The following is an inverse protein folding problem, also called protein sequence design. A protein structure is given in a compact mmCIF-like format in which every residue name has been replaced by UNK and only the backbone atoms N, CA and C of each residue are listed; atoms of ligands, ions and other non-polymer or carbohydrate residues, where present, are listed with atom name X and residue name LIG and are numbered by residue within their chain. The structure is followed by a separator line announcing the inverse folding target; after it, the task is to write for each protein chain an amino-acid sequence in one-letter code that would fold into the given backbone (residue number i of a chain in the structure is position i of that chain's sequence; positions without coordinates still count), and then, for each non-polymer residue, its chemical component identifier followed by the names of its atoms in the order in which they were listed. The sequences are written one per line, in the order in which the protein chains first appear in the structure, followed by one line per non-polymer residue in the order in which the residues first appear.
data_IF_457493542724
#
_entry.id   IF_457493542724
#
_cell.length_a   1.000
_cell.length_b   1.000
_cell.length_c   1.000
_cell.angle_alpha   90.00
_cell.angle_beta   90.00
_cell.angle_gamma   90.00
#
_symmetry.space_group_name_H-M   'P 1'
#
loop_
_entity.id
_entity.type
_entity.pdbx_description
1 polymer ?
#
# COMPACT_ATOMS: atom_id res chain seq x y z
N UNK A 1 20.48 9.25 26.93
CA UNK A 1 20.53 8.26 26.96
C UNK A 1 19.19 7.60 27.23
N UNK A 2 17.98 8.15 28.13
CA UNK A 2 16.81 7.26 28.64
C UNK A 2 15.91 7.35 27.32
N UNK A 3 16.17 8.07 26.36
CA UNK A 3 15.33 8.54 25.35
C UNK A 3 14.74 6.97 24.08
N UNK A 4 15.87 6.03 23.78
CA UNK A 4 15.70 5.02 23.40
C UNK A 4 14.95 3.89 24.03
N UNK A 5 14.96 3.57 25.15
CA UNK A 5 13.93 2.12 25.75
C UNK A 5 12.85 3.33 26.17
N UNK A 6 12.39 3.97 26.13
CA UNK A 6 11.27 4.34 26.10
C UNK A 6 9.67 4.56 24.57
N UNK A 7 10.89 4.54 23.78
CA UNK A 7 9.98 4.41 22.49
C UNK A 7 9.95 3.47 21.92
N UNK A 8 10.50 2.38 22.35
CA UNK A 8 10.80 1.13 21.87
C UNK A 8 9.58 -0.01 22.87
N UNK A 9 9.51 0.63 23.80
CA UNK A 9 8.38 0.18 24.83
C UNK A 9 6.76 0.64 24.59
N UNK A 10 6.82 1.79 24.19
CA UNK A 10 5.77 2.44 23.77
C UNK A 10 5.45 1.80 22.47
N UNK A 11 6.05 1.41 21.54
CA UNK A 11 6.02 0.94 19.72
C UNK A 11 5.46 -0.62 20.06
N UNK A 12 5.78 -1.18 21.12
CA UNK A 12 5.19 -2.62 21.59
C UNK A 12 4.00 -2.49 22.17
N UNK A 13 3.94 -1.90 23.13
CA UNK A 13 2.51 -1.61 24.03
C UNK A 13 1.42 -1.25 22.52
N UNK A 14 1.17 0.02 21.04
CA UNK A 14 0.47 0.63 20.69
C UNK A 14 0.44 -0.37 19.60
N UNK A 15 1.30 -1.16 18.85
CA UNK A 15 1.21 -1.75 18.21
C UNK A 15 -0.10 -3.17 18.59
N UNK A 16 0.70 -3.55 19.63
CA UNK A 16 -0.40 -4.43 20.38
C UNK A 16 -1.77 -4.06 20.69
N UNK A 17 -1.99 -2.70 20.20
CA UNK A 17 -3.43 -1.73 20.70
C UNK A 17 -3.79 -1.44 18.99
N UNK A 18 -3.83 -1.52 18.20
CA UNK A 18 -3.85 -1.26 17.19
C UNK A 18 -5.70 -2.08 16.50
N UNK A 19 -6.65 -1.62 16.62
CA UNK A 19 -7.52 -2.45 16.48
C UNK A 19 -7.46 -2.78 14.84
N UNK A 20 -7.71 -3.86 14.29
CA UNK A 20 -8.02 -4.41 13.34
C UNK A 20 -9.32 -4.80 13.00
N UNK A 21 -9.82 -4.36 11.49
CA UNK A 21 -11.50 -4.48 11.70
C UNK A 21 -11.69 -4.72 9.67
N UNK A 22 -12.56 -5.19 9.24
CA UNK A 22 -12.90 -5.24 8.00
C UNK A 22 -14.62 -4.54 7.78
N UNK A 23 -14.85 -3.40 6.75
CA UNK A 23 -15.69 -2.90 6.01
C UNK A 23 -15.84 -3.68 4.47
N UNK A 24 -17.34 -3.95 4.64
CA UNK A 24 -17.95 -4.53 3.68
C UNK A 24 -18.91 -3.94 2.88
N UNK A 25 -18.64 -3.63 1.71
CA UNK A 25 -18.96 -3.38 0.07
C UNK A 25 -20.01 -4.62 -1.00
N UNK A 26 -21.03 -4.23 -0.49
CA UNK A 26 -22.23 -5.18 -1.42
C UNK A 26 -21.84 -4.48 -2.75
N UNK A 27 -22.11 -5.66 -4.05
CA UNK A 27 -22.61 -5.04 -5.13
C UNK A 27 -21.18 -3.59 -5.58
N UNK A 28 -20.19 -3.65 -5.21
CA UNK A 28 -19.76 -3.08 -5.49
C UNK A 28 -18.93 -3.18 -7.01
N UNK A 29 -19.47 -1.79 -7.89
CA UNK A 29 -19.31 -1.54 -9.42
C UNK A 29 -17.73 -0.64 -9.60
N UNK A 30 -16.66 -1.55 -10.13
CA UNK A 30 -15.68 -0.62 -10.56
C UNK A 30 -15.80 0.23 -11.60
N UNK A 31 -14.53 1.24 -11.91
CA UNK A 31 -14.78 1.89 -13.19
C UNK A 31 -14.74 1.65 -14.32
N UNK A 32 -14.04 0.17 -14.31
CA UNK A 32 -14.10 -0.53 -15.84
C UNK A 32 -15.45 -1.12 -16.01
N UNK A 33 -16.59 -1.17 -15.12
CA UNK A 33 -18.01 -1.52 -15.35
C UNK A 33 -18.08 -3.10 -14.60
N UNK A 34 -16.89 -3.69 -14.36
CA UNK A 34 -17.16 -5.23 -13.55
C UNK A 34 -17.34 -4.71 -11.84
N UNK A 35 -18.10 -6.17 -11.39
CA UNK A 35 -18.64 -5.82 -10.36
C UNK A 35 -18.37 -7.24 -9.25
N UNK A 36 -18.33 -6.85 -8.16
CA UNK A 36 -18.05 -8.05 -7.03
C UNK A 36 -19.48 -7.86 -6.33
N UNK A 37 -20.12 -9.03 -5.86
CA UNK A 37 -21.15 -9.17 -5.50
C UNK A 37 -21.01 -8.60 -3.93
N UNK A 38 -19.36 -8.90 -3.50
CA UNK A 38 -19.21 -8.75 -1.81
C UNK A 38 -18.00 -8.25 -2.06
N UNK A 39 -17.52 -6.91 -1.36
CA UNK A 39 -16.34 -6.90 -1.78
C UNK A 39 -15.85 -6.56 -0.03
N UNK A 40 -14.23 -6.73 0.37
CA UNK A 40 -13.83 -6.23 2.02
C UNK A 40 -12.67 -5.13 1.32
N UNK A 41 -12.63 -4.42 2.69
CA UNK A 41 -11.58 -3.55 2.75
C UNK A 41 -11.05 -3.54 4.46
N UNK A 42 -9.89 -4.34 4.34
CA UNK A 42 -9.50 -4.48 6.01
C UNK A 42 -8.60 -3.20 6.24
N UNK A 43 -8.90 -2.72 7.28
CA UNK A 43 -7.75 -1.77 7.72
C UNK A 43 -7.55 -1.90 9.00
N UNK A 44 -6.66 -1.09 10.08
CA UNK A 44 -6.43 -0.83 11.40
C UNK A 44 -6.45 0.44 11.19
N UNK A 45 -6.82 0.86 13.01
CA UNK A 45 -6.87 2.10 13.81
C UNK A 45 -5.84 2.22 14.60
N UNK A 46 -5.13 3.58 15.25
CA UNK A 46 -4.17 3.55 16.13
C UNK A 46 -4.76 5.21 16.54
N UNK A 47 -5.02 4.73 18.10
CA UNK A 47 -5.26 6.30 18.63
C UNK A 47 -6.65 6.38 18.59
N UNK A 48 -7.74 7.20 19.09
CA UNK A 48 -8.53 7.76 19.36
C UNK A 48 -9.41 8.87 18.97
N UNK A 49 -10.65 8.32 18.42
CA UNK A 49 -11.45 9.80 18.12
C UNK A 49 -11.70 10.86 18.90
N UNK A 50 -11.43 11.72 18.28
CA UNK A 50 -11.45 13.10 19.27
C UNK A 50 -13.01 14.11 18.30
N UNK A 51 -14.07 13.81 19.39
CA UNK A 51 -15.54 15.01 19.02
C UNK A 51 -15.67 16.30 19.16
N UNK A 52 -15.65 17.11 17.93
CA UNK A 52 -16.07 18.38 18.41
C UNK A 52 -17.27 18.75 19.24
N UNK A 53 -17.36 20.13 19.46
CA UNK A 53 -18.50 20.31 19.67
C UNK A 53 -20.15 19.75 19.01
N UNK A 54 -19.74 20.09 18.05
CA UNK A 54 -20.97 19.34 17.19
C UNK A 54 -21.05 17.65 16.54
N UNK A 55 -20.21 17.04 17.23
CA UNK A 55 -20.22 15.56 17.85
C UNK A 55 -19.37 15.04 16.74
N UNK A 56 -19.01 15.52 15.66
CA UNK A 56 -18.03 15.12 14.53
C UNK A 56 -16.90 14.77 15.08
N UNK A 57 -15.95 13.92 14.17
CA UNK A 57 -14.70 12.99 14.26
C UNK A 57 -13.86 14.19 14.19
N UNK A 58 -12.91 15.09 14.33
CA UNK A 58 -12.22 16.43 14.07
C UNK A 58 -10.58 16.10 13.98
N UNK A 59 -10.04 14.92 13.94
CA UNK A 59 -8.68 14.68 14.34
C UNK A 59 -8.18 13.16 13.58
N UNK A 60 -9.14 12.59 12.48
CA UNK A 60 -8.75 11.53 11.87
C UNK A 60 -7.72 11.64 10.88
N UNK A 61 -7.08 11.01 10.74
CA UNK A 61 -5.87 10.83 9.48
C UNK A 61 -5.80 9.90 8.81
N UNK A 62 -6.07 9.76 7.41
CA UNK A 62 -6.20 8.65 6.45
C UNK A 62 -4.62 8.42 6.37
N UNK A 63 -3.88 7.35 6.57
CA UNK A 63 -2.44 6.64 6.25
C UNK A 63 -2.03 5.86 4.87
N UNK A 64 -2.30 5.90 3.89
CA UNK A 64 -2.26 5.08 3.02
C UNK A 64 -0.63 4.71 2.37
N UNK A 65 -0.78 3.27 2.45
CA UNK A 65 0.60 2.75 2.09
C UNK A 65 0.70 2.38 0.40
N UNK A 66 2.40 2.16 0.07
CA UNK A 66 2.86 2.09 -1.49
C UNK A 66 2.66 0.93 -1.95
N UNK A 67 2.81 0.60 -2.57
CA UNK A 67 2.75 -0.91 -3.91
C UNK A 67 3.34 -1.68 -3.01
N UNK A 68 3.14 -2.89 -2.53
CA UNK A 68 3.63 -4.16 -2.38
C UNK A 68 3.42 -4.27 -0.74
N UNK A 69 3.19 -2.94 -0.20
CA UNK A 69 2.50 -2.99 1.46
C UNK A 69 1.26 -3.21 1.74
N UNK A 70 0.80 -3.14 3.00
CA UNK A 70 -0.44 -3.12 3.77
C UNK A 70 -0.18 -2.21 4.85
N UNK A 71 -1.27 -1.98 5.61
CA UNK A 71 -1.63 -1.28 6.55
C UNK A 71 -0.92 -1.12 7.71
N UNK A 72 -0.63 -3.17 7.45
CA UNK A 72 0.44 -3.41 9.30
C UNK A 72 1.85 -2.89 8.77
N UNK A 73 2.05 -2.59 7.23
CA UNK A 73 3.00 -2.23 7.29
C UNK A 73 3.90 -0.98 7.68
N UNK A 74 2.95 -0.26 8.08
CA UNK A 74 3.05 1.38 8.39
C UNK A 74 3.00 0.87 9.89
N UNK A 75 2.31 -0.02 10.63
CA UNK A 75 2.38 0.01 12.06
C UNK A 75 4.12 -0.74 12.48
N UNK A 76 4.74 -1.16 11.63
CA UNK A 76 6.07 -1.77 11.94
C UNK A 76 6.70 -0.57 12.42
N UNK A 77 7.72 -1.08 13.26
CA UNK A 77 8.95 -0.46 14.50
C UNK A 77 8.80 0.99 13.88
N UNK A 78 9.72 0.98 12.69
CA UNK A 78 10.52 2.16 12.24
C UNK A 78 9.38 3.21 11.80
N UNK A 79 8.06 2.90 11.06
CA UNK A 79 6.74 4.00 11.22
C UNK A 79 6.32 4.45 12.22
N UNK A 80 6.14 3.66 13.21
CA UNK A 80 5.69 3.88 14.84
C UNK A 80 6.54 5.24 15.16
N UNK A 81 8.03 4.45 15.40
CA UNK A 81 8.66 5.62 15.87
C UNK A 81 9.37 6.66 15.74
N UNK A 82 8.72 6.91 14.09
CA UNK A 82 9.24 8.24 13.31
C UNK A 82 8.11 8.88 13.12
N UNK A 83 7.01 8.28 13.19
CA UNK A 83 6.04 9.19 12.76
C UNK A 83 4.63 9.28 13.80
N UNK A 84 4.55 8.18 14.75
CA UNK A 84 3.44 7.90 15.55
C UNK A 84 3.60 8.14 16.92
N UNK A 85 4.77 7.57 17.49
CA UNK A 85 5.23 7.98 18.58
C UNK A 85 4.48 8.99 19.76
N UNK A 86 4.70 9.34 20.75
CA UNK A 86 4.14 10.40 21.55
C UNK A 86 5.15 11.72 20.78
N UNK A 87 4.74 12.97 20.61
CA UNK A 87 5.17 14.18 20.32
C UNK A 87 5.91 14.09 18.76
N UNK A 88 5.34 13.12 17.53
CA UNK A 88 6.18 12.66 16.84
C UNK A 88 4.82 13.53 15.59
N UNK A 89 5.10 13.60 14.59
CA UNK A 89 4.21 14.56 13.38
C UNK A 89 2.64 14.30 13.70
N UNK A 90 2.51 12.73 13.77
CA UNK A 90 1.42 12.40 13.65
C UNK A 90 0.95 11.05 14.96
N UNK A 91 1.09 11.77 15.86
CA UNK A 91 1.26 11.24 17.46
C UNK A 91 -0.12 10.43 17.60
N UNK A 92 -0.24 9.65 17.96
CA UNK A 92 -1.41 8.62 18.08
C UNK A 92 -2.05 8.86 19.27
N UNK A 93 -1.65 9.77 20.05
CA UNK A 93 -2.26 9.98 21.32
C UNK A 93 -2.72 11.59 21.05
N UNK A 94 -2.77 11.94 20.26
CA UNK A 94 -3.28 13.46 19.10
C UNK A 94 -4.28 12.76 18.31
N UNK A 95 -4.35 12.19 17.49
CA UNK A 95 -4.68 11.67 16.20
C UNK A 95 -5.69 10.03 16.26
N UNK A 96 -6.50 10.37 15.37
CA UNK A 96 -7.01 9.17 14.84
C UNK A 96 -6.81 8.39 13.84
N UNK A 97 -5.46 7.50 13.63
CA UNK A 97 -4.91 7.03 12.48
C UNK A 97 -5.75 6.21 11.75
N UNK A 98 -5.93 5.74 10.59
CA UNK A 98 -6.41 4.74 9.98
C UNK A 98 -5.57 4.41 8.52
N UNK A 99 -5.38 3.25 8.89
CA UNK A 99 -4.69 1.85 7.45
C UNK A 99 -4.93 1.25 6.94
N UNK A 100 -6.46 1.56 5.66
CA UNK A 100 -6.90 0.70 5.06
C UNK A 100 -6.03 0.10 4.40
N UNK A 101 -6.22 -1.34 4.02
CA UNK A 101 -5.43 -2.35 3.17
C UNK A 101 -6.15 -2.02 2.05
N UNK A 102 -5.45 -1.29 0.48
CA UNK A 102 -6.04 -1.20 -0.74
C UNK A 102 -6.51 -2.75 -1.08
N UNK A 103 -7.62 -2.52 -1.87
CA UNK A 103 -8.46 -2.99 -3.23
C UNK A 103 -7.11 -4.10 -3.94
N UNK A 104 -6.78 -5.48 -3.27
CA UNK A 104 -5.87 -6.24 -4.13
C UNK A 104 -4.45 -6.65 -3.16
N UNK A 105 -5.19 -5.86 -1.79
CA UNK A 105 -3.33 -5.63 -1.22
C UNK A 105 -4.34 -6.19 0.38
N UNK A 106 -2.68 -6.61 1.16
CA UNK A 106 -2.45 -7.16 2.45
C UNK A 106 -3.83 -8.17 2.91
N UNK A 107 -5.15 -7.56 3.72
CA UNK A 107 -6.44 -8.58 4.01
C UNK A 107 -7.26 -8.51 2.90
N UNK A 108 -7.24 -7.65 2.37
CA UNK A 108 -8.51 -6.35 1.51
C UNK A 108 -9.34 -7.69 0.30
N UNK A 109 -10.10 -7.39 -0.47
CA UNK A 109 -10.30 -8.40 -1.41
C UNK A 109 -9.68 -8.28 -2.35
N UNK A 110 -8.79 -9.45 -2.93
CA UNK A 110 -7.80 -9.50 -3.98
C UNK A 110 -8.13 -10.85 -5.02
N UNK A 111 -7.15 -10.66 -6.00
CA UNK A 111 -7.31 -12.01 -6.98
C UNK A 111 -7.17 -13.47 -6.10
N UNK A 112 -5.88 -13.26 -5.78
CA UNK A 112 -5.86 -14.64 -4.96
C UNK A 112 -6.33 -15.45 -4.06
N UNK A 113 -7.83 -14.56 -3.48
CA UNK A 113 -8.96 -15.04 -2.79
C UNK A 113 -9.41 -15.82 -3.22
N UNK A 114 -9.10 -15.97 -4.75
CA UNK A 114 -10.17 -17.70 -5.67
C UNK A 114 -10.05 -17.00 -6.81
N UNK A 115 -10.67 -15.83 -7.52
CA UNK A 115 -11.04 -15.48 -8.77
C UNK A 115 -10.25 -15.34 -9.62
N UNK A 116 -8.59 -15.25 -8.91
CA UNK A 116 -7.26 -15.05 -9.67
C UNK A 116 -7.27 -14.28 -11.28
N UNK A 117 -7.53 -14.54 -12.57
CA UNK A 117 -7.50 -13.82 -13.45
C UNK A 117 -8.58 -13.41 -13.57
N UNK A 118 -10.01 -14.04 -13.47
CA UNK A 118 -11.39 -13.03 -13.30
C UNK A 118 -11.68 -12.24 -12.49
N UNK A 119 -10.52 -11.79 -11.37
CA UNK A 119 -10.91 -10.55 -10.05
C UNK A 119 -11.24 -9.36 -11.12
N UNK A 120 -11.75 -8.37 -11.08
CA UNK A 120 -12.29 -7.20 -11.84
C UNK A 120 -11.35 -6.77 -11.65
N UNK A 121 -11.11 -5.72 -12.98
CA UNK A 121 -10.20 -4.82 -13.22
C UNK A 121 -10.06 -3.68 -11.93
N UNK A 122 -8.48 -3.15 -11.36
CA UNK A 122 -9.05 -1.80 -10.46
C UNK A 122 -8.39 -1.12 -10.78
N UNK A 123 -8.07 0.55 -10.77
CA UNK A 123 -7.08 1.61 -10.62
C UNK A 123 -7.66 2.00 -9.39
N UNK A 124 -6.49 3.18 -10.01
CA UNK A 124 -6.06 4.71 -8.55
C UNK A 124 -7.95 5.09 -7.81
N UNK A 125 -8.68 5.12 -9.14
CA UNK A 125 -9.91 5.46 -8.33
C UNK A 125 -10.84 4.92 -7.86
N UNK A 126 -11.10 3.54 -7.80
CA UNK A 126 -11.37 2.45 -7.12
C UNK A 126 -11.08 2.11 -5.39
N UNK A 127 -9.54 2.39 -5.66
CA UNK A 127 -8.91 2.58 -4.50
C UNK A 127 -9.38 3.69 -3.65
N UNK A 128 -9.06 5.24 -4.25
CA UNK A 128 -9.60 6.10 -3.98
C UNK A 128 -11.72 6.38 -3.01
N UNK A 129 -12.23 5.37 -4.32
CA UNK A 129 -13.45 5.28 -3.83
C UNK A 129 -13.74 4.59 -2.39
N UNK A 130 -13.50 3.70 -2.21
CA UNK A 130 -13.20 2.23 -1.25
C UNK A 130 -12.83 3.00 -0.01
N UNK A 131 -11.15 3.77 -0.38
CA UNK A 131 -10.93 4.88 0.91
C UNK A 131 -12.40 5.94 1.45
N UNK A 132 -12.87 6.56 0.57
CA UNK A 132 -13.59 7.39 1.06
C UNK A 132 -14.79 6.62 1.81
N UNK A 133 -15.38 5.29 1.14
CA UNK A 133 -16.36 4.68 1.68
C UNK A 133 -16.24 4.07 2.98
N UNK A 134 -15.07 3.66 3.02
CA UNK A 134 -14.64 3.30 4.45
C UNK A 134 -14.91 4.29 5.31
N UNK A 135 -14.23 5.55 5.06
CA UNK A 135 -13.61 6.80 5.62
C UNK A 135 -15.57 7.26 6.32
N UNK A 136 -16.45 7.38 5.03
CA UNK A 136 -17.75 8.02 5.51
C UNK A 136 -18.55 6.85 5.57
N UNK A 137 -18.91 5.39 5.46
CA UNK A 137 -19.80 5.28 5.69
C UNK A 137 -19.82 3.87 6.39
N UNK A 138 -18.26 3.49 6.89
CA UNK A 138 -17.69 2.51 8.01
C UNK A 138 -17.61 3.59 9.06
N UNK A 139 -16.22 4.31 9.22
CA UNK A 139 -16.40 4.83 10.34
C UNK A 139 -17.15 6.70 10.78
N UNK A 140 -17.89 6.43 9.70
CA UNK A 140 -18.92 8.04 10.11
C UNK A 140 -18.06 9.14 9.84
N UNK A 141 -17.11 9.10 9.45
CA UNK A 141 -16.22 10.53 9.22
C UNK A 141 -16.02 11.40 8.43
N UNK A 142 -16.84 12.25 8.33
CA UNK A 142 -17.03 13.59 6.78
C UNK A 142 -15.76 14.39 6.54
N UNK A 143 -15.04 14.65 7.67
CA UNK A 143 -13.97 14.97 7.09
C UNK A 143 -12.52 14.50 7.78
N UNK A 144 -11.59 14.35 7.14
CA UNK A 144 -10.63 14.11 7.34
C UNK A 144 -9.02 15.61 7.83
N UNK A 145 -8.91 15.27 8.98
CA UNK A 145 -7.89 16.53 9.42
C UNK A 145 -6.71 16.26 8.52
N UNK A 146 -6.12 14.90 7.97
CA UNK A 146 -4.91 15.18 7.05
C UNK A 146 -4.97 13.63 6.05
N UNK A 147 -4.50 13.53 4.48
CA UNK A 147 -4.44 12.42 4.44
C UNK A 147 -2.35 11.79 4.10
N UNK A 148 -2.11 11.27 4.53
CA UNK A 148 -0.67 11.23 4.39
C UNK A 148 -0.32 9.50 3.50
N UNK A 149 -0.08 10.10 1.93
CA UNK A 149 -0.05 8.82 0.99
C UNK A 149 1.67 8.82 1.17
N UNK A 150 2.19 7.85 0.65
CA UNK A 150 3.51 6.78 0.26
C UNK A 150 3.11 6.05 -1.10
N UNK A 151 4.27 6.86 -2.14
CA UNK A 151 4.43 6.16 -3.05
C UNK A 151 2.79 6.08 -3.98
N UNK A 152 2.20 5.25 -4.40
CA UNK A 152 0.88 4.90 -4.67
C UNK A 152 0.01 5.17 -3.96
N UNK A 153 -0.06 5.21 -2.60
CA UNK A 153 -0.76 6.11 -1.43
C UNK A 153 -0.50 7.51 -1.73
N UNK A 154 0.54 8.12 -2.32
CA UNK A 154 0.74 9.73 -2.08
C UNK A 154 0.06 10.14 -3.86
N UNK A 155 -0.33 8.65 -4.48
CA UNK A 155 -1.05 8.72 -5.80
C UNK A 155 -2.55 9.11 -5.26
N UNK A 156 -3.03 8.04 -4.46
CA UNK A 156 -4.14 8.32 -4.22
C UNK A 156 -4.55 9.46 -3.66
N UNK A 157 -2.98 9.91 -2.45
CA UNK A 157 -4.00 11.18 -2.07
C UNK A 157 -4.32 12.23 -2.77
N UNK A 158 -3.17 12.37 -3.85
CA UNK A 158 -3.74 13.59 -5.32
C UNK A 158 -4.88 13.28 -5.74
N UNK A 159 -5.52 12.16 -6.38
CA UNK A 159 -6.96 12.06 -6.70
C UNK A 159 -8.05 11.80 -5.30
N UNK A 160 -7.58 11.91 -4.23
CA UNK A 160 -8.31 12.34 -3.17
C UNK A 160 -8.78 13.36 -3.19
N UNK A 161 -7.92 14.58 -3.11
CA UNK A 161 -8.07 16.44 -3.12
C UNK A 161 -8.91 16.68 -4.62
N UNK A 162 -8.07 15.72 -5.57
CA UNK A 162 -9.80 15.71 -6.92
C UNK A 162 -10.48 15.61 -6.79
N UNK A 163 -11.09 14.45 -6.07
CA UNK A 163 -12.53 13.92 -6.30
C UNK A 163 -12.79 14.15 -5.00
N UNK A 164 -12.68 14.39 -3.82
CA UNK A 164 -13.49 15.41 -2.90
C UNK A 164 -12.47 16.44 -2.03
N UNK A 165 -12.56 17.25 -2.72
CA UNK A 165 -11.48 18.71 -2.14
C UNK A 165 -11.96 19.31 -1.20
N UNK A 166 -13.26 18.94 -0.79
CA UNK A 166 -13.88 19.58 0.89
C UNK A 166 -13.65 17.91 1.74
N UNK A 167 -12.92 17.31 1.79
CA UNK A 167 -13.14 16.00 2.63
C UNK A 167 -11.92 16.12 3.43
N UNK A 168 -10.88 17.22 3.17
CA UNK A 168 -9.97 17.16 4.14
C UNK A 168 -8.87 18.15 4.39
N UNK A 169 -8.50 18.65 5.49
CA UNK A 169 -7.72 19.86 5.17
C UNK A 169 -6.25 19.95 4.60
N UNK A 170 -5.53 18.76 4.53
CA UNK A 170 -4.96 18.80 3.70
C UNK A 170 -4.15 17.38 3.46
N UNK A 171 -3.09 17.32 2.33
CA UNK A 171 -2.69 16.01 2.20
C UNK A 171 -1.38 16.43 1.90
N UNK A 172 -0.10 15.11 2.48
CA UNK A 172 0.79 15.20 2.63
C UNK A 172 1.37 13.78 1.41
N UNK A 173 1.27 13.93 -0.17
CA UNK A 173 1.47 12.66 -0.64
C UNK A 173 3.38 13.15 -0.94
N UNK A 174 3.69 11.61 0.02
CA UNK A 174 5.44 11.78 -0.51
C UNK A 174 5.54 10.78 -1.76
N UNK A 175 6.75 10.53 -2.42
CA UNK A 175 7.87 10.35 -3.14
C UNK A 175 6.35 9.72 -4.37
N UNK A 176 5.72 11.02 -4.64
CA UNK A 176 4.54 10.74 -5.81
C UNK A 176 4.73 11.89 -6.34
N UNK A 177 3.39 12.43 -7.62
CA UNK A 177 3.46 12.96 -8.91
C UNK A 177 1.78 13.31 -8.76
N UNK A 178 1.38 14.53 -8.86
CA UNK A 178 -0.43 14.17 -9.70
C UNK A 178 -0.28 14.48 -11.04
N UNK A 179 0.48 13.40 -11.58
CA UNK A 179 0.68 13.15 -13.28
C UNK A 179 0.96 11.59 -13.39
N UNK A 180 -0.16 11.26 -14.55
CA UNK A 180 0.21 9.88 -15.13
C UNK A 180 2.04 9.46 -15.06
N UNK A 181 1.97 7.94 -14.69
CA UNK A 181 3.22 7.42 -14.84
C UNK A 181 3.86 7.25 -16.02
N UNK A 182 4.86 8.24 -16.70
CA UNK A 182 5.26 8.07 -17.67
C UNK A 182 7.10 7.99 -17.80
N UNK A 183 7.54 7.65 -19.02
CA UNK A 183 9.01 7.59 -19.40
C UNK A 183 9.37 6.32 -18.46
N UNK A 184 11.05 6.64 -18.07
CA UNK A 184 11.42 5.31 -17.66
C UNK A 184 10.65 4.48 -16.46
N UNK A 185 9.53 5.31 -15.28
CA UNK A 185 9.14 3.98 -14.64
C UNK A 185 7.97 3.45 -15.50
N UNK A 186 7.31 3.63 -16.36
CA UNK A 186 6.62 3.28 -16.86
C UNK A 186 7.19 1.91 -18.11
N UNK A 187 8.41 2.17 -18.52
CA UNK A 187 9.08 1.33 -19.00
C UNK A 187 9.43 0.15 -18.68
N UNK A 188 10.13 0.01 -17.46
CA UNK A 188 10.55 -0.74 -16.26
C UNK A 188 9.44 -1.82 -15.84
N UNK A 189 8.42 -0.96 -15.09
CA UNK A 189 6.94 -1.58 -15.18
C UNK A 189 6.54 -2.73 -16.47
N UNK A 190 6.75 -1.93 -18.01
CA UNK A 190 6.42 -3.04 -18.86
C UNK A 190 7.03 -3.92 -19.03
N UNK A 191 8.44 -3.80 -18.70
CA UNK A 191 9.08 -4.63 -18.86
C UNK A 191 8.78 -6.04 -17.84
N UNK A 192 9.03 -5.48 -16.63
CA UNK A 192 8.28 -6.52 -15.78
C UNK A 192 6.92 -7.02 -16.02
N UNK A 193 5.85 -6.60 -16.41
CA UNK A 193 4.33 -7.05 -16.97
C UNK A 193 4.94 -8.12 -17.82
N UNK A 194 5.88 -7.73 -19.15
CA UNK A 194 6.21 -8.70 -20.62
C UNK A 194 6.81 -9.81 -20.08
N UNK A 195 8.20 -9.82 -19.18
CA UNK A 195 8.76 -10.90 -18.57
C UNK A 195 7.88 -12.14 -18.02
N UNK A 196 6.82 -11.58 -16.78
CA UNK A 196 5.90 -12.58 -16.25
C UNK A 196 4.86 -12.71 -17.16
N UNK A 197 4.43 -12.16 -18.65
CA UNK A 197 3.13 -12.83 -19.12
C UNK A 197 3.20 -13.77 -20.06
N UNK A 198 5.18 -13.82 -20.71
CA UNK A 198 6.11 -14.68 -21.50
C UNK A 198 6.41 -15.36 -21.13
N UNK A 199 6.34 -15.71 -19.35
CA UNK A 199 6.77 -17.53 -18.59
C UNK A 199 5.44 -18.07 -18.94
N UNK A 200 5.17 -18.93 -19.54
CA UNK A 200 4.28 -20.25 -19.16
C UNK A 200 3.84 -20.67 -18.20
N UNK A 201 4.88 -20.69 -17.45
CA UNK A 201 4.14 -20.71 -15.42
C UNK A 201 3.18 -19.37 -14.91
N UNK A 202 2.99 -18.35 -15.85
CA UNK A 202 2.07 -17.32 -15.50
C UNK A 202 0.54 -18.00 -16.04
N UNK A 203 0.43 -18.79 -16.88
CA UNK A 203 -1.06 -19.81 -17.20
C UNK A 203 -2.03 -18.53 -16.81
N UNK A 204 -1.87 -17.12 -18.18
CA UNK A 204 -3.29 -16.64 -17.85
C UNK A 204 -3.49 -15.58 -16.58
N UNK A 205 -2.36 -16.14 -15.26
CA UNK A 205 -2.43 -15.26 -14.49
C UNK A 205 -3.65 -16.97 -13.32
N UNK A 206 -3.23 -17.80 -13.30
CA UNK A 206 -3.53 -18.97 -12.98
C UNK A 206 -2.72 -19.88 -12.50
N UNK A 207 -1.38 -19.05 -12.44
CA UNK A 207 -0.36 -19.78 -11.49
C UNK A 207 -0.82 -20.49 -10.33
N UNK A 208 -0.10 -21.53 -9.56
CA UNK A 208 0.34 -21.45 -8.59
C UNK A 208 1.61 -21.74 -7.09
N UNK A 209 2.82 -21.10 -8.07
CA UNK A 209 3.78 -20.98 -7.65
C UNK A 209 4.26 -19.56 -8.55
N UNK A 210 5.32 -18.63 -8.07
CA UNK A 210 5.52 -17.53 -8.64
C UNK A 210 6.43 -17.57 -10.24
N UNK A 211 5.80 -17.07 -11.39
CA UNK A 211 6.29 -17.74 -12.27
C UNK A 211 8.09 -16.89 -12.22
N UNK A 212 8.89 -17.90 -13.05
CA UNK A 212 10.17 -17.40 -13.34
C UNK A 212 10.60 -16.19 -13.77
N UNK A 213 9.61 -15.69 -14.74
CA UNK A 213 9.64 -14.33 -15.32
C UNK A 213 9.54 -13.23 -14.18
N UNK A 214 8.69 -13.72 -12.96
CA UNK A 214 8.80 -12.73 -12.01
C UNK A 214 10.26 -12.65 -11.32
N UNK A 215 10.75 -13.68 -10.82
CA UNK A 215 11.95 -13.54 -9.74
C UNK A 215 13.29 -13.18 -10.87
N UNK A 216 13.36 -13.38 -12.31
CA UNK A 216 14.30 -13.04 -13.12
C UNK A 216 13.86 -11.46 -13.48
N UNK A 217 12.72 -10.88 -13.26
CA UNK A 217 12.63 -9.04 -13.73
C UNK A 217 12.47 -8.52 -12.34
N UNK A 218 12.63 -9.59 -10.88
CA UNK A 218 12.63 -8.52 -9.86
C UNK A 218 13.80 -7.49 -9.60
N UNK A 219 15.11 -8.12 -9.85
CA UNK A 219 16.04 -7.31 -9.87
C UNK A 219 15.91 -5.85 -10.77
N UNK A 220 15.13 -6.16 -11.37
CA UNK A 220 14.89 -4.52 -12.51
C UNK A 220 14.35 -3.34 -11.52
N UNK A 221 12.92 -4.23 -11.05
CA UNK A 221 12.32 -3.55 -9.80
C UNK A 221 13.16 -2.62 -8.21
N UNK A 222 14.10 -3.50 -7.94
CA UNK A 222 14.95 -3.38 -7.05
C UNK A 222 16.17 -2.12 -7.37
N UNK A 223 16.67 -2.47 -8.15
CA UNK A 223 17.16 -1.29 -9.21
C UNK A 223 16.61 0.02 -9.63
N UNK A 224 15.28 0.10 -9.46
CA UNK A 224 14.55 1.43 -9.96
C UNK A 224 14.18 2.12 -8.76
N UNK A 225 14.24 1.21 -7.51
CA UNK A 225 13.71 1.89 -5.86
C UNK A 225 15.54 2.77 -5.37
N UNK A 226 16.26 2.21 -6.39
CA UNK A 226 17.86 2.48 -5.04
C UNK A 226 17.94 3.91 -6.06
N UNK A 227 18.79 5.13 -5.35
CA UNK A 227 19.14 5.94 -5.96
C UNK A 227 20.65 5.52 -6.80
N UNK A 228 20.82 5.75 -7.60
CA UNK A 228 22.47 6.07 -8.65
C UNK A 228 23.32 6.30 -7.44
N UNK A 229 23.92 7.20 -6.78
CA UNK A 229 24.96 7.36 -5.67
C UNK A 229 25.03 5.86 -4.83
N UNK A 230 23.77 5.41 -4.72
CA UNK A 230 23.86 4.24 -3.49
C UNK A 230 24.52 3.06 -4.05
N UNK A 231 23.93 3.13 -5.86
CA UNK A 231 24.04 2.03 -6.36
C UNK A 231 25.46 1.34 -7.15
N UNK A 232 26.04 2.90 -6.80
CA UNK A 232 27.77 2.78 -6.93
C UNK A 232 28.29 2.57 -6.29
N UNK A 233 28.21 2.34 -4.97
CA UNK A 233 28.73 2.21 -3.97
C UNK A 233 28.56 0.71 -3.14
N UNK A 234 27.61 -0.02 -3.43
CA UNK A 234 27.00 -1.21 -2.70
C UNK A 234 27.19 -2.58 -4.44
N UNK A 235 27.14 -1.89 -5.29
CA UNK A 235 27.87 -2.74 -7.03
C UNK A 235 28.53 -1.81 -7.37
N UNK A 236 29.92 -2.09 -6.53
CA UNK A 236 31.01 -1.55 -7.16
C UNK A 236 31.79 -1.87 -8.36
N UNK A 237 31.35 -3.76 -8.48
CA UNK A 237 31.75 -4.45 -9.72
C UNK A 237 31.17 -5.61 -9.87
N UNK A 238 31.31 -6.56 -10.90
CA UNK A 238 30.45 -7.86 -11.43
C UNK A 238 30.30 -8.55 -9.96
N UNK A 239 30.49 -9.14 -9.30
CA UNK A 239 30.41 -10.08 -7.89
C UNK A 239 29.69 -9.54 -7.33
N UNK A 240 29.38 -8.52 -6.66
CA UNK A 240 28.64 -7.28 -6.27
C UNK A 240 27.47 -7.27 -6.64
N UNK A 241 27.44 -6.92 -8.48
CA UNK A 241 26.22 -7.40 -9.28
C UNK A 241 25.57 -8.60 -8.86
N UNK A 242 26.39 -9.43 -8.57
CA UNK A 242 25.74 -11.08 -8.91
C UNK A 242 25.26 -11.34 -7.38
N UNK A 243 25.60 -10.72 -5.95
CA UNK A 243 24.99 -10.88 -5.07
C UNK A 243 23.91 -10.03 -5.32
N UNK A 244 23.63 -8.71 -5.32
CA UNK A 244 22.59 -8.04 -5.47
C UNK A 244 21.14 -8.72 -6.47
N UNK A 245 21.67 -8.73 -7.81
CA UNK A 245 20.43 -10.15 -8.42
C UNK A 245 20.12 -11.34 -7.58
N UNK A 246 21.33 -12.20 -7.15
CA UNK A 246 20.76 -13.34 -6.31
C UNK A 246 19.90 -13.03 -4.69
N UNK A 247 20.15 -12.09 -4.10
CA UNK A 247 19.39 -11.13 -3.12
C UNK A 247 18.14 -10.75 -3.62
N UNK A 248 18.03 -9.69 -4.73
CA UNK A 248 16.65 -9.50 -5.14
C UNK A 248 15.83 -10.56 -5.29
N UNK A 249 16.22 -12.34 -6.06
CA UNK A 249 15.38 -13.16 -6.35
C UNK A 249 14.87 -13.70 -5.61
N UNK A 250 16.08 -13.65 -4.42
CA UNK A 250 15.69 -14.25 -3.20
C UNK A 250 14.16 -13.66 -2.41
N UNK A 251 14.46 -12.33 -2.41
CA UNK A 251 13.33 -11.53 -1.62
C UNK A 251 11.87 -11.74 -2.70
N UNK A 252 11.85 -12.40 -3.94
CA UNK A 252 11.06 -12.34 -4.81
C UNK A 252 10.54 -13.51 -4.65
N UNK A 253 11.56 -14.80 -4.91
CA UNK A 253 10.51 -15.82 -3.66
C UNK A 253 10.02 -16.41 -2.64
N UNK A 254 10.57 -15.21 -1.52
CA UNK A 254 10.06 -15.65 -0.02
C UNK A 254 9.02 -14.42 -0.13
N UNK A 255 8.90 -13.00 -0.73
CA UNK A 255 7.41 -13.04 -1.42
C UNK A 255 5.94 -13.93 -1.71
N UNK A 256 6.94 -14.48 -2.72
CA UNK A 256 5.77 -15.34 -3.59
C UNK A 256 4.96 -16.17 -2.69
N UNK A 257 6.24 -17.19 -1.79
CA UNK A 257 5.53 -18.05 -0.88
C UNK A 257 4.95 -17.83 0.69
N UNK A 258 4.65 -16.32 0.46
CA UNK A 258 3.87 -15.87 2.15
C UNK A 258 2.47 -15.16 1.40
N UNK A 259 2.04 -16.14 0.57
CA UNK A 259 0.62 -15.95 0.00
C UNK A 259 -0.46 -14.72 -0.26
N UNK A 260 0.55 -13.69 0.96
CA UNK A 260 -0.76 -12.62 1.48
C UNK A 260 0.13 -11.45 0.74
N UNK A 261 0.87 -11.04 0.26
CA UNK A 261 1.57 -9.39 -0.28
C UNK A 261 1.80 -9.82 -1.65
N UNK A 262 1.98 -10.68 -2.76
CA UNK A 262 2.78 -10.52 -3.72
C UNK A 262 1.93 -11.02 -4.99
N UNK A 263 0.92 -11.42 -4.90
CA UNK A 263 -0.74 -11.45 -5.79
C UNK A 263 -1.05 -10.07 -5.95
N UNK A 264 -1.48 -9.23 -5.35
CA UNK A 264 -1.71 -7.80 -5.64
C UNK A 264 -0.51 -7.10 -6.55
N UNK A 265 0.78 -7.09 -5.77
CA UNK A 265 1.47 -6.54 -6.68
C UNK A 265 1.64 -6.64 -8.18
N UNK A 266 1.56 -8.26 -8.26
CA UNK A 266 1.85 -9.01 -9.84
C UNK A 266 1.08 -8.86 -10.46
N UNK A 267 -0.30 -9.20 -10.07
CA UNK A 267 -1.80 -8.55 -10.62
C UNK A 267 -1.86 -7.10 -11.04
N UNK A 268 -1.75 -5.75 -10.14
CA UNK A 268 -1.67 -4.82 -10.69
C UNK A 268 -0.99 -4.81 -11.27
N UNK A 269 0.07 -4.89 -11.71
CA UNK A 269 1.08 -4.80 -12.69
C UNK A 269 0.94 -4.92 -13.99
N UNK A 270 0.01 -6.38 -14.09
CA UNK A 270 -0.01 -6.62 -15.22
C UNK A 270 -1.25 -6.64 -15.91
N UNK A 271 -2.33 -5.91 -14.71
CA UNK A 271 -3.51 -4.93 -15.29
C UNK A 271 -4.04 -3.66 -16.05
N UNK A 272 -2.50 -2.66 -16.74
CA UNK A 272 -2.49 -1.85 -17.32
C UNK A 272 -2.25 -2.35 -18.70
#
# INVERSE_FOLDING_TARGET
MQTRTNSSRWTQEHNATATQADAWFENYRFHDGESLARLRIHYATLGSPHRNAQGQIDNAVLVIHWTGADGNTLLSKNYMEALFAPGRPLDANRYFLIFPDNVGHGKSSRPSDGLKAAFPKYGYGDMVDLQHRLVTETLGIEHLHAILGMSMGGMNAWQWAEAYPNATDGIMPVVSMPIPISGRNMLWRRMVIDAIRSDPQWNGGNYTSPPQGWLSAFPLMRMMLDGVPHLQVVVPDGPAADRFIAEAQSQAAAVGTRGDKDQGVRTQLCRR
#
